data_IF_925775423466
#
_entry.id   IF_925775423466
#
_cell.length_a   1.000
_cell.length_b   1.000
_cell.length_c   1.000
_cell.angle_alpha   90.00
_cell.angle_beta   90.00
_cell.angle_gamma   90.00
#
_symmetry.space_group_name_H-M   'P 1'
#
loop_
_entity.id
_entity.type
_entity.pdbx_description
1 polymer ?
#
# COMPACT_ATOMS: atom_id res chain seq x y z
N UNK A 1 4.80 -10.37 -14.73
CA UNK A 1 3.73 -11.05 -13.62
C UNK A 1 3.48 -12.18 -13.89
N UNK A 2 3.84 -13.67 -13.18
CA UNK A 2 3.60 -14.69 -13.34
C UNK A 2 2.02 -15.43 -13.10
N UNK A 3 1.76 -15.86 -14.18
CA UNK A 3 0.35 -16.45 -13.91
C UNK A 3 0.13 -17.58 -12.23
N UNK A 4 1.61 -17.90 -11.96
CA UNK A 4 1.74 -18.42 -10.51
C UNK A 4 1.09 -17.54 -9.36
N UNK A 5 1.57 -16.65 -9.63
CA UNK A 5 1.36 -16.03 -8.27
C UNK A 5 -0.23 -15.24 -8.20
N UNK A 6 -0.81 -15.07 -9.58
CA UNK A 6 -2.37 -14.71 -9.28
C UNK A 6 -3.28 -15.83 -8.94
N UNK A 7 -2.56 -17.19 -9.78
CA UNK A 7 -3.07 -18.59 -8.62
C UNK A 7 -3.01 -18.57 -7.51
N UNK A 8 -1.81 -18.59 -7.13
CA UNK A 8 -1.46 -18.55 -5.57
C UNK A 8 -1.97 -17.42 -4.84
N UNK A 9 -2.59 -16.38 -4.89
CA UNK A 9 -3.16 -15.47 -4.21
C UNK A 9 -4.89 -15.52 -4.48
N UNK A 10 -5.09 -16.43 -5.08
CA UNK A 10 -6.71 -16.77 -5.13
C UNK A 10 -6.72 -18.07 -3.65
N UNK A 11 -6.08 -18.68 -4.47
CA UNK A 11 -5.65 -19.72 -3.73
C UNK A 11 -5.57 -19.63 -2.05
N UNK A 12 -4.82 -18.83 -2.09
CA UNK A 12 -4.26 -18.56 -0.39
C UNK A 12 -5.63 -17.66 0.41
N UNK A 13 -6.30 -16.85 -0.22
CA UNK A 13 -7.79 -16.13 -0.29
C UNK A 13 -8.53 -16.89 -0.24
N UNK A 14 -8.77 -18.18 -0.52
CA UNK A 14 -9.76 -19.01 -0.85
C UNK A 14 -9.97 -19.90 0.71
N UNK A 15 -8.51 -19.79 0.61
CA UNK A 15 -7.93 -21.15 1.71
C UNK A 15 -7.84 -20.24 3.20
N UNK A 16 -7.79 -19.11 3.32
CA UNK A 16 -7.52 -18.40 4.63
C UNK A 16 -8.25 -17.28 4.88
N UNK A 17 -9.11 -16.58 3.67
CA UNK A 17 -9.70 -15.67 3.65
C UNK A 17 -9.28 -14.40 3.95
N UNK A 18 -8.18 -14.30 3.83
CA UNK A 18 -7.59 -13.03 4.09
C UNK A 18 -6.30 -12.50 2.85
N UNK A 19 -6.24 -11.13 1.99
CA UNK A 19 -5.32 -10.65 1.44
C UNK A 19 -3.90 -11.59 1.88
N UNK A 20 -3.14 -12.16 0.02
CA UNK A 20 -1.87 -12.48 0.69
C UNK A 20 -1.08 -10.94 0.83
N UNK A 21 -0.15 -11.49 1.79
CA UNK A 21 0.65 -10.19 2.36
C UNK A 21 0.51 -9.42 3.41
N UNK A 22 -0.72 -9.41 3.93
CA UNK A 22 -1.07 -8.50 4.73
C UNK A 22 -0.11 -8.58 6.05
N UNK A 23 0.21 -7.14 6.57
CA UNK A 23 0.92 -6.83 7.84
C UNK A 23 1.01 -5.70 7.42
N UNK A 24 0.94 -5.14 9.32
CA UNK A 24 0.89 -4.25 9.96
C UNK A 24 2.84 -3.24 9.71
N UNK A 25 2.34 -1.91 9.08
CA UNK A 25 3.90 -1.29 8.90
C UNK A 25 3.52 -0.29 10.19
N UNK A 26 2.45 -0.14 10.87
CA UNK A 26 2.39 0.87 12.05
C UNK A 26 1.11 0.01 12.68
N UNK A 27 1.68 -0.33 13.61
CA UNK A 27 0.29 -1.24 14.37
C UNK A 27 -1.18 -0.59 14.48
N UNK A 28 -1.99 -1.33 14.11
CA UNK A 28 -3.66 -0.82 13.95
C UNK A 28 -3.45 0.85 13.46
N UNK A 29 -2.90 1.01 12.50
CA UNK A 29 -2.98 2.90 11.73
C UNK A 29 -2.81 2.14 10.20
N UNK A 30 -1.41 1.78 10.03
CA UNK A 30 -1.12 1.26 8.08
C UNK A 30 -0.26 -0.08 8.44
N UNK A 31 -1.16 -0.59 7.10
CA UNK A 31 -1.10 -1.64 6.63
C UNK A 31 -0.45 -1.70 5.30
N UNK A 32 0.04 -3.23 4.68
CA UNK A 32 0.33 -3.49 3.21
C UNK A 32 -0.01 -4.68 2.84
N UNK A 33 -0.32 -4.73 2.29
CA UNK A 33 -0.78 -6.16 1.89
C UNK A 33 -1.02 -6.46 -0.05
N UNK A 34 -0.78 -7.62 -0.53
CA UNK A 34 -1.35 -7.60 -2.06
C UNK A 34 -2.73 -7.17 -2.48
N UNK A 35 -2.98 -7.81 -3.21
CA UNK A 35 -4.27 -7.41 -3.82
C UNK A 35 -5.46 -8.11 -3.30
N UNK A 36 -6.73 -7.96 -2.75
CA UNK A 36 -7.84 -8.79 -2.38
C UNK A 36 -8.54 -9.40 -3.57
N UNK A 37 -8.57 -10.38 -4.08
CA UNK A 37 -9.13 -11.02 -4.68
C UNK A 37 -10.49 -11.37 -4.74
N UNK A 38 -11.78 -10.98 -3.27
CA UNK A 38 -12.91 -11.31 -3.44
C UNK A 38 -12.96 -10.28 -2.66
N UNK A 39 -14.56 -10.00 -2.27
CA UNK A 39 -15.17 -9.34 -1.17
C UNK A 39 -14.93 -9.93 0.35
N UNK A 40 -15.02 -11.10 0.63
CA UNK A 40 -14.40 -11.69 1.59
C UNK A 40 -13.48 -10.79 1.92
N UNK A 41 -12.28 -10.78 1.19
CA UNK A 41 -10.87 -10.94 1.90
C UNK A 41 -10.98 -9.21 2.51
N UNK A 42 -11.88 -8.31 1.62
CA UNK A 42 -11.67 -7.17 2.05
C UNK A 42 -12.30 -6.76 3.37
N UNK A 43 -13.79 -7.91 3.71
CA UNK A 43 -14.42 -7.81 4.46
C UNK A 43 -13.20 -8.40 5.68
N UNK A 44 -12.77 -9.20 5.36
CA UNK A 44 -11.76 -9.79 6.62
C UNK A 44 -10.53 -8.32 7.26
N UNK A 45 -9.84 -7.61 6.10
CA UNK A 45 -9.36 -6.13 6.54
C UNK A 45 -10.14 -5.75 7.40
N UNK A 46 -11.52 -5.29 6.87
CA UNK A 46 -12.28 -4.27 7.78
C UNK A 46 -12.51 -5.20 8.97
N UNK A 47 -12.44 -6.20 9.23
CA UNK A 47 -12.50 -7.08 10.77
C UNK A 47 -11.65 -6.81 10.96
N UNK A 48 -10.24 -6.86 10.50
CA UNK A 48 -9.05 -6.41 11.38
C UNK A 48 -9.01 -4.59 11.55
N UNK A 49 -9.84 -4.26 11.51
CA UNK A 49 -9.97 -2.95 11.58
C UNK A 49 -9.99 -1.28 10.95
N UNK A 50 -9.00 -2.29 9.59
CA UNK A 50 -9.25 -1.15 8.40
C UNK A 50 -10.72 -0.92 8.09
N UNK A 51 -10.42 1.14 8.06
CA UNK A 51 -11.33 1.44 7.33
C UNK A 51 -11.10 2.54 6.07
N UNK A 52 -10.22 2.41 5.65
CA UNK A 52 -9.68 3.01 4.42
C UNK A 52 -8.65 2.40 3.66
N UNK A 53 -8.78 2.06 2.22
CA UNK A 53 -7.65 1.37 1.47
C UNK A 53 -7.84 2.58 0.34
N UNK A 54 -6.55 2.27 -0.36
CA UNK A 54 -6.01 2.67 -1.02
C UNK A 54 -5.30 2.04 -1.86
N UNK A 55 -5.31 1.78 -3.29
CA UNK A 55 -5.22 0.90 -4.23
C UNK A 55 -4.17 1.49 -5.29
N UNK A 56 -2.70 0.91 -5.24
CA UNK A 56 -1.47 1.70 -6.21
C UNK A 56 -1.66 0.47 -7.51
N UNK A 57 -2.14 0.71 -8.16
CA UNK A 57 -2.52 0.05 -9.84
C UNK A 57 -2.58 0.41 -11.05
N UNK A 58 -3.19 -0.08 -11.79
CA UNK A 58 -3.51 -0.31 -13.13
C UNK A 58 -4.64 0.28 -13.01
N UNK A 59 -5.64 -0.77 -12.38
CA UNK A 59 -7.04 -0.74 -12.39
C UNK A 59 -7.44 -1.01 -10.61
N UNK A 60 -8.69 -0.13 -10.52
CA UNK A 60 -9.59 -0.06 -9.53
C UNK A 60 -9.87 -1.79 -8.72
N UNK A 61 -10.37 -1.57 -7.34
CA UNK A 61 -10.72 -2.43 -6.89
C UNK A 61 -12.67 -2.35 -7.21
N UNK A 62 -13.13 -3.76 -7.34
CA UNK A 62 -14.63 -3.57 -7.52
C UNK A 62 -15.86 -2.59 -6.67
N UNK A 63 -16.34 -1.11 -7.53
CA UNK A 63 -17.22 -0.66 -6.60
C UNK A 63 -17.38 -1.49 -5.41
N UNK A 64 -18.42 -2.40 -5.55
CA UNK A 64 -19.18 -2.77 -4.63
C UNK A 64 -18.37 -3.54 -3.33
N UNK A 65 -16.84 -3.69 -3.53
CA UNK A 65 -16.67 -4.00 -2.62
C UNK A 65 -15.62 -3.16 -1.47
N UNK A 66 -15.69 -1.61 -2.04
CA UNK A 66 -14.88 -0.50 -1.43
C UNK A 66 -15.65 -0.13 -0.98
N UNK A 67 -17.60 -0.29 -1.15
CA UNK A 67 -18.44 0.93 -0.71
C UNK A 67 -18.42 1.27 0.52
N UNK A 68 -18.20 0.85 1.72
CA UNK A 68 -18.20 0.77 3.06
C UNK A 68 -16.93 1.27 3.38
N UNK A 69 -16.04 1.66 3.12
CA UNK A 69 -14.50 2.20 3.19
C UNK A 69 -14.48 3.36 2.38
N UNK A 70 -13.51 4.78 3.07
CA UNK A 70 -13.21 5.17 2.58
C UNK A 70 -11.79 4.43 1.36
N UNK A 71 -11.86 5.34 0.21
CA UNK A 71 -11.48 4.75 -1.02
C UNK A 71 -10.60 5.72 -1.70
N UNK A 72 -8.91 5.31 -2.13
CA UNK A 72 -8.25 6.14 -2.94
C UNK A 72 -7.75 5.15 -4.21
N UNK A 73 -8.30 5.27 -5.50
CA UNK A 73 -7.05 4.59 -6.44
C UNK A 73 -6.23 5.58 -7.13
N UNK A 74 -5.04 5.24 -7.37
CA UNK A 74 -3.74 6.06 -7.66
C UNK A 74 -3.01 4.91 -8.69
N UNK A 75 -3.34 5.55 -9.96
CA UNK A 75 -3.19 5.16 -11.34
C UNK A 75 -1.44 4.68 -11.06
N UNK A 76 -1.13 3.27 -11.39
CA UNK A 76 0.75 3.05 -11.25
C UNK A 76 0.53 1.31 -12.41
N UNK A 77 1.39 1.94 -13.10
CA UNK A 77 2.02 0.28 -13.64
C UNK A 77 2.67 -0.43 -12.65
N UNK A 78 3.19 -1.82 -13.28
CA UNK A 78 3.57 -2.93 -12.52
C UNK A 78 5.01 -2.55 -12.93
N UNK A 79 5.62 -2.77 -11.61
CA UNK A 79 7.10 -2.50 -11.46
C UNK A 79 7.45 -0.75 -11.65
N UNK A 80 6.55 -0.22 -11.84
CA UNK A 80 6.59 1.11 -12.31
C UNK A 80 6.36 2.29 -10.67
N UNK A 81 6.48 3.41 -10.80
CA UNK A 81 5.78 4.28 -9.96
C UNK A 81 4.62 5.12 -9.88
N UNK A 82 3.78 5.60 -9.19
CA UNK A 82 3.05 6.73 -9.19
C UNK A 82 2.98 8.06 -9.51
N UNK A 83 2.62 8.45 -10.73
CA UNK A 83 2.98 10.38 -10.53
C UNK A 83 3.16 10.86 -9.15
N UNK A 84 4.10 12.02 -9.22
CA UNK A 84 4.54 12.55 -8.37
C UNK A 84 3.42 12.90 -7.41
N UNK A 85 2.48 13.65 -7.81
CA UNK A 85 1.53 14.57 -7.29
C UNK A 85 0.34 13.78 -6.95
N UNK A 86 0.61 12.37 -7.64
CA UNK A 86 -0.49 11.80 -7.16
C UNK A 86 -0.28 10.57 -5.85
N UNK A 87 1.86 10.41 -5.83
CA UNK A 87 1.87 9.87 -4.69
C UNK A 87 1.75 10.71 -3.60
N UNK A 88 1.98 12.43 -3.92
CA UNK A 88 1.86 12.98 -2.54
C UNK A 88 0.21 13.68 -2.10
N UNK A 89 -0.63 13.45 -3.24
CA UNK A 89 -2.13 13.05 -2.38
C UNK A 89 -2.54 12.10 -1.84
N UNK A 90 -1.97 10.85 -2.07
CA UNK A 90 -2.34 9.54 -1.47
C UNK A 90 -1.49 9.59 -0.04
N UNK A 91 -0.42 9.69 -0.06
CA UNK A 91 0.61 10.02 1.30
C UNK A 91 -0.27 11.18 2.31
N UNK A 92 -0.67 12.12 1.56
CA UNK A 92 -2.03 13.09 2.52
C UNK A 92 -3.05 12.68 2.64
N UNK A 93 -3.83 11.90 1.77
CA UNK A 93 -5.18 11.28 2.17
C UNK A 93 -4.69 9.58 3.52
N UNK A 94 -4.17 9.19 3.25
CA UNK A 94 -3.34 7.70 4.16
C UNK A 94 -3.13 9.10 5.87
N UNK A 95 -2.73 10.27 5.43
CA UNK A 95 -2.30 11.03 6.98
C UNK A 95 -3.83 11.49 7.60
N UNK A 96 -4.39 11.66 6.80
CA UNK A 96 -6.05 12.07 7.23
C UNK A 96 -6.83 11.54 7.65
N UNK A 97 -6.52 10.22 6.73
CA UNK A 97 -7.72 8.94 7.63
C UNK A 97 -6.61 8.17 9.05
N UNK A 98 -6.02 8.54 8.95
CA UNK A 98 -5.09 7.93 10.29
C UNK A 98 -5.46 8.80 11.47
N UNK A 99 -5.21 9.75 10.83
CA UNK A 99 -5.75 11.27 12.51
C UNK A 99 -7.09 10.79 12.58
N UNK A 100 -8.08 10.81 11.68
CA UNK A 100 -9.53 10.67 12.08
C UNK A 100 -9.64 9.30 12.46
N UNK A 101 -8.84 8.28 13.10
CA UNK A 101 -9.20 6.78 13.73
C UNK A 101 -9.56 5.89 12.53
N UNK A 102 -9.15 6.15 11.26
CA UNK A 102 -9.42 5.71 10.23
C UNK A 102 -7.93 4.68 9.67
N UNK A 103 -7.64 3.36 10.19
CA UNK A 103 -6.80 2.72 9.57
C UNK A 103 -6.31 2.30 8.32
N UNK A 104 -5.94 2.72 7.32
CA UNK A 104 -5.75 2.39 5.92
C UNK A 104 -4.56 1.16 5.65
N UNK A 105 -4.99 0.08 4.90
CA UNK A 105 -4.91 -0.69 3.95
C UNK A 105 -4.04 -0.15 3.18
N UNK A 106 -2.85 -0.49 2.68
CA UNK A 106 -2.29 0.09 0.87
C UNK A 106 -1.81 -1.51 0.33
N UNK A 107 -2.43 -1.14 -1.04
CA UNK A 107 -1.93 -2.51 -1.82
C UNK A 107 -1.91 -2.11 -3.45
N UNK A 108 -1.08 -3.25 -3.91
CA UNK A 108 -1.10 -2.98 -5.05
C UNK A 108 -1.12 -4.25 -6.23
N UNK A 109 -0.49 -5.37 -6.49
CA UNK A 109 -0.68 -6.55 -7.16
C UNK A 109 -0.31 -7.60 -5.98
N UNK A 110 1.15 -7.81 -5.57
CA UNK A 110 1.94 -8.16 -4.86
C UNK A 110 2.26 -7.55 -3.20
N UNK A 111 1.72 -6.51 -3.12
CA UNK A 111 1.88 -5.36 -2.12
C UNK A 111 3.02 -5.23 -1.58
N UNK A 112 4.48 -5.12 -2.43
CA UNK A 112 5.65 -5.31 -2.07
C UNK A 112 6.42 -3.98 -2.80
N UNK A 113 5.99 -3.90 -4.55
CA UNK A 113 6.84 -2.70 -5.19
C UNK A 113 6.22 -1.56 -4.95
N UNK A 114 4.87 -0.85 -5.50
CA UNK A 114 4.31 0.06 -5.34
C UNK A 114 3.72 0.48 -4.06
N UNK A 115 3.52 -0.50 -3.42
CA UNK A 115 2.57 -0.22 -1.85
C UNK A 115 4.13 -0.11 -0.87
N UNK A 116 5.32 -0.58 -0.73
CA UNK A 116 6.27 -0.55 -0.25
C UNK A 116 6.40 1.01 -0.48
N UNK A 117 6.39 1.26 -1.93
CA UNK A 117 7.44 2.49 -1.85
C UNK A 117 6.23 4.54 -1.55
N UNK A 118 4.81 3.79 -1.52
CA UNK A 118 3.93 4.91 -0.89
C UNK A 118 4.06 4.67 0.61
N UNK A 119 4.44 3.72 1.13
CA UNK A 119 4.41 3.09 2.60
C UNK A 119 5.54 3.79 3.02
N UNK A 120 6.34 4.21 2.65
CA UNK A 120 8.13 5.02 2.84
C UNK A 120 7.76 6.31 2.49
N UNK A 121 7.13 6.55 1.78
CA UNK A 121 7.32 8.28 1.45
C UNK A 121 5.98 8.85 2.82
N UNK A 122 5.22 7.44 3.12
CA UNK A 122 4.75 8.04 4.45
C UNK A 122 5.55 8.23 5.54
N UNK A 123 6.29 7.39 5.71
CA UNK A 123 7.48 7.41 6.72
C UNK A 123 8.32 8.78 6.89
N UNK A 124 8.78 9.09 5.55
CA UNK A 124 9.21 10.32 4.89
C UNK A 124 8.66 11.74 5.59
N UNK A 125 7.30 11.43 5.53
CA UNK A 125 6.79 12.87 5.49
C UNK A 125 5.82 12.93 6.66
N UNK A 126 5.48 11.80 7.14
CA UNK A 126 4.75 12.29 8.40
C UNK A 126 5.20 11.41 9.48
N UNK A 127 6.66 10.27 9.70
CA UNK A 127 7.21 10.47 10.74
C UNK A 127 8.91 10.53 10.75
N UNK A 128 8.70 11.49 9.70
CA UNK A 128 10.42 12.18 9.69
C UNK A 128 11.58 11.81 9.49
N UNK A 129 11.45 10.77 8.62
CA UNK A 129 12.18 9.50 8.26
C UNK A 129 13.30 10.37 7.58
N UNK A 130 14.68 9.78 7.08
CA UNK A 130 15.23 10.01 5.93
C UNK A 130 14.76 8.96 4.99
N UNK A 131 15.26 9.28 3.75
CA UNK A 131 14.31 8.68 2.58
C UNK A 131 15.11 6.81 3.27
N UNK A 132 16.51 6.98 3.44
CA UNK A 132 17.46 5.79 3.67
C UNK A 132 16.48 4.74 4.95
N UNK A 133 16.38 5.51 5.57
CA UNK A 133 16.00 4.57 6.93
C UNK A 133 14.54 4.49 6.78
N UNK A 134 13.71 5.15 6.03
CA UNK A 134 12.40 4.68 5.42
C UNK A 134 11.98 3.72 4.27
N UNK A 135 12.99 3.61 3.81
CA UNK A 135 13.29 2.14 2.90
C UNK A 135 13.46 0.96 3.75
N UNK A 136 14.47 1.16 4.79
CA UNK A 136 14.92 -0.04 5.40
C UNK A 136 14.05 -0.75 6.33
N UNK A 137 13.30 0.74 6.85
CA UNK A 137 12.28 0.21 7.48
C UNK A 137 10.87 -0.69 7.00
N UNK A 138 10.81 -0.34 6.07
CA UNK A 138 9.38 -1.24 5.25
C UNK A 138 10.22 -2.12 5.12
N UNK A 139 11.39 -2.53 4.34
CA UNK A 139 12.06 -3.68 3.87
C UNK A 139 12.29 -4.55 5.54
N UNK A 140 12.43 -4.10 6.32
CA UNK A 140 12.73 -4.85 7.90
C UNK A 140 11.42 -5.73 8.17
N UNK A 141 10.08 -4.51 8.11
CA UNK A 141 8.85 -5.35 8.40
C UNK A 141 8.05 -5.73 7.33
N UNK A 142 8.08 -5.36 5.86
CA UNK A 142 7.84 -6.46 4.65
C UNK A 142 8.93 -6.98 3.73
N UNK A 143 9.54 -7.99 4.36
CA UNK A 143 10.78 -8.11 3.23
C UNK A 143 10.46 -8.51 1.54
N UNK A 144 10.91 -7.91 1.04
CA UNK A 144 11.02 -8.06 -0.86
C UNK A 144 10.50 -6.69 -0.78
N UNK A 145 10.53 -5.65 -0.13
CA UNK A 145 9.57 -4.19 -0.81
C UNK A 145 10.80 -3.78 -1.59
N UNK A 146 9.76 -2.51 -2.48
CA UNK A 146 10.29 -1.66 -3.10
C UNK A 146 11.26 -2.71 -4.10
N UNK A 147 11.11 -2.59 -4.64
CA UNK A 147 11.41 -3.84 -6.07
C UNK A 147 12.47 -2.98 -6.81
N UNK A 148 12.42 -2.06 -6.98
CA UNK A 148 12.70 -1.55 -8.65
C UNK A 148 13.50 -0.22 -8.14
N UNK A 149 15.01 0.13 -8.85
CA UNK A 149 15.28 1.33 -8.97
C UNK A 149 14.70 2.84 -9.09
N UNK A 150 13.78 2.96 -10.15
CA UNK A 150 12.52 4.07 -10.24
C UNK A 150 11.64 4.00 -9.02
N UNK A 151 11.50 3.00 -8.14
CA UNK A 151 10.81 3.05 -7.24
C UNK A 151 11.37 4.02 -6.28
N UNK A 152 12.62 3.62 -5.81
CA UNK A 152 13.65 4.01 -4.62
C UNK A 152 13.90 5.53 -4.80
N UNK A 153 14.35 5.80 -6.16
CA UNK A 153 14.29 7.24 -6.46
C UNK A 153 13.44 7.71 -6.30
N UNK A 154 12.32 7.42 -6.40
CA UNK A 154 11.45 8.45 -6.65
C UNK A 154 10.45 8.97 -4.59
N UNK A 155 11.38 7.73 -3.63
CA UNK A 155 11.59 7.70 -2.78
C UNK A 155 12.40 9.02 -1.65
N UNK A 156 13.35 8.83 -2.46
CA UNK A 156 14.26 9.52 -2.84
C UNK A 156 14.48 11.61 -3.16
N UNK A 157 13.96 11.56 -4.29
CA UNK A 157 13.28 12.38 -4.64
C UNK A 157 11.68 13.62 -3.76
N UNK A 158 11.00 12.63 -3.58
CA UNK A 158 9.88 12.94 -2.18
C UNK A 158 10.53 13.53 -1.31
N UNK A 159 11.69 13.09 -0.97
CA UNK A 159 12.38 13.56 0.50
C UNK A 159 12.92 14.79 0.44
N UNK A 160 13.52 14.73 -0.73
CA UNK A 160 14.45 16.25 -1.23
C UNK A 160 13.51 17.51 -1.45
N UNK A 161 11.51 16.99 -1.82
CA UNK A 161 10.61 17.77 -2.08
C UNK A 161 10.46 18.33 -0.88
N UNK A 162 10.31 17.89 0.67
CA UNK A 162 9.89 18.11 1.82
C UNK A 162 10.76 19.51 2.49
N UNK A 163 12.08 19.30 1.29
CA UNK A 163 13.38 20.21 2.24
C UNK A 163 13.30 21.49 1.58
N UNK A 164 12.82 21.87 0.59
CA UNK A 164 12.58 23.06 -0.43
C UNK A 164 11.25 23.77 0.23
#
# INVERSE_FOLDING_TARGET
>A
MTIYGDVWRKVHGTVTGRPDNFSWLIENKLAGSAIPTSDDEVQWAVGQGIKSIVTVREEPLDDIWVKNVSYLHVLSNDMGVAEFDDLVLAVDFIHSRITNNEPVMVHCLAGLGRTGTLLACYLVKYQKMSADDAIQKVREERPGSIQSFPQEEMIFQFAKSLQS
#
